data_IF_133011603261
#
_entry.id   IF_133011603261
#
_cell.length_a   1.000
_cell.length_b   1.000
_cell.length_c   1.000
_cell.angle_alpha   90.00
_cell.angle_beta   90.00
_cell.angle_gamma   90.00
#
_symmetry.space_group_name_H-M   'P 1'
#
loop_
_entity.id
_entity.type
_entity.pdbx_description
1 polymer ?
#
# COMPACT_ATOMS: atom_id res chain seq x y z
N UNK A 1 27.63 21.84 7.14
CA UNK A 1 27.54 21.39 6.16
C UNK A 1 27.67 19.48 6.31
N UNK A 2 29.11 19.26 6.36
CA UNK A 2 29.09 17.77 6.60
C UNK A 2 28.34 17.39 7.84
N UNK A 3 27.49 17.40 8.70
CA UNK A 3 26.78 16.66 9.77
C UNK A 3 25.22 16.74 8.98
N UNK A 4 24.83 17.34 7.85
CA UNK A 4 23.34 17.07 7.40
C UNK A 4 23.81 16.61 6.31
N UNK A 5 24.72 16.61 5.71
CA UNK A 5 25.09 15.70 4.13
C UNK A 5 25.08 13.93 4.73
N UNK A 6 25.49 13.65 5.98
CA UNK A 6 25.60 12.47 6.57
C UNK A 6 24.60 12.27 7.46
N UNK A 7 23.77 13.11 7.57
CA UNK A 7 21.94 12.69 7.94
C UNK A 7 21.22 12.52 6.78
N UNK A 8 21.52 13.21 5.62
CA UNK A 8 20.54 12.86 4.33
C UNK A 8 21.02 11.14 3.94
N UNK A 9 22.60 11.15 3.77
CA UNK A 9 22.83 9.17 3.98
C UNK A 9 22.41 8.30 4.69
N UNK A 10 22.45 8.60 5.91
CA UNK A 10 21.67 7.61 6.92
C UNK A 10 20.25 7.99 6.62
N UNK A 11 19.53 8.83 6.27
CA UNK A 11 18.11 8.89 5.69
C UNK A 11 17.43 7.44 4.43
N UNK A 12 18.80 8.02 3.84
CA UNK A 12 18.44 7.05 2.39
C UNK A 12 18.67 5.67 2.78
N UNK A 13 19.80 5.52 3.54
CA UNK A 13 19.84 3.87 3.91
C UNK A 13 18.80 3.24 4.66
N UNK A 14 18.15 4.33 5.69
CA UNK A 14 17.05 3.40 6.67
C UNK A 14 15.77 3.80 5.22
N UNK A 15 15.60 4.33 4.31
CA UNK A 15 14.16 4.31 3.75
C UNK A 15 14.85 3.48 2.90
N UNK A 16 15.67 2.47 2.41
CA UNK A 16 16.40 1.60 1.36
C UNK A 16 15.87 0.28 2.24
N UNK A 17 15.90 0.58 3.55
CA UNK A 17 15.76 -1.21 4.58
C UNK A 17 14.42 -1.09 4.58
N UNK A 18 13.75 -0.04 4.86
CA UNK A 18 12.49 -0.01 5.25
C UNK A 18 11.67 -0.51 4.10
N UNK A 19 12.00 0.04 3.06
CA UNK A 19 11.52 -0.76 1.67
C UNK A 19 11.34 -1.86 1.54
N UNK A 20 12.81 -2.14 1.97
CA UNK A 20 12.86 -4.24 1.78
C UNK A 20 12.32 -4.69 2.37
N UNK A 21 12.33 -4.66 4.07
CA UNK A 21 11.58 -4.74 4.99
C UNK A 21 10.05 -4.65 4.61
N UNK A 22 9.24 -3.79 4.30
CA UNK A 22 8.06 -3.60 3.91
C UNK A 22 7.69 -4.64 2.77
N UNK A 23 8.45 -4.59 1.48
CA UNK A 23 7.76 -5.86 0.00
C UNK A 23 7.88 -6.98 0.82
N UNK A 24 9.47 -7.41 1.57
CA UNK A 24 9.16 -8.64 2.51
C UNK A 24 8.05 -8.98 3.04
N UNK A 25 7.64 -8.36 4.10
CA UNK A 25 6.53 -7.96 4.78
C UNK A 25 5.38 -8.42 4.17
N UNK A 26 5.25 -7.80 3.27
CA UNK A 26 3.73 -7.40 2.16
C UNK A 26 4.01 -8.65 1.33
N UNK A 27 4.63 -9.21 0.89
CA UNK A 27 4.46 -10.69 0.59
C UNK A 27 4.44 -11.94 1.17
N UNK A 28 5.06 -11.66 2.44
CA UNK A 28 4.58 -12.95 3.58
C UNK A 28 3.57 -12.72 3.89
N UNK A 29 2.83 -11.36 4.44
CA UNK A 29 1.23 -11.56 4.84
C UNK A 29 0.50 -12.38 3.48
N UNK A 30 0.49 -11.62 2.33
CA UNK A 30 -0.08 -11.34 1.40
C UNK A 30 -0.18 -13.03 0.60
N UNK A 31 1.32 -14.18 0.88
CA UNK A 31 1.44 -15.51 0.76
C UNK A 31 0.65 -16.36 1.62
N UNK A 32 0.74 -15.79 3.36
CA UNK A 32 0.03 -16.46 4.15
C UNK A 32 -1.40 -16.29 4.17
N UNK A 33 -1.86 -15.10 3.32
CA UNK A 33 -3.26 -14.81 3.49
C UNK A 33 -3.94 -15.44 2.63
N UNK A 34 -3.06 -15.79 1.16
CA UNK A 34 -3.30 -16.21 0.28
C UNK A 34 -3.45 -18.35 0.51
N UNK A 35 -2.57 -18.59 1.26
CA UNK A 35 -2.70 -20.14 1.55
C UNK A 35 -3.48 -20.43 2.66
N UNK A 36 -3.51 -19.50 4.02
CA UNK A 36 -4.63 -19.66 4.60
C UNK A 36 -5.83 -19.23 5.06
N UNK A 37 -6.38 -18.50 3.55
CA UNK A 37 -7.31 -18.00 3.60
C UNK A 37 -9.10 -18.34 4.18
N UNK A 38 -9.09 -19.84 4.13
CA UNK A 38 -10.32 -20.72 4.48
C UNK A 38 -10.04 -21.08 5.85
N UNK A 39 -8.65 -21.00 6.42
CA UNK A 39 -8.44 -21.28 7.99
C UNK A 39 -8.32 -19.92 8.54
N UNK A 40 -8.12 -18.56 7.94
CA UNK A 40 -8.56 -17.23 8.88
C UNK A 40 -9.62 -16.82 8.72
N UNK A 41 -10.66 -17.24 7.88
CA UNK A 41 -11.54 -17.05 7.43
C UNK A 41 -12.61 -17.72 8.83
N UNK A 42 -12.51 -18.93 8.74
CA UNK A 42 -13.09 -19.79 9.63
C UNK A 42 -13.27 -19.45 11.12
N UNK A 43 -11.92 -18.39 11.19
CA UNK A 43 -12.02 -18.32 12.65
C UNK A 43 -13.06 -17.16 13.15
N UNK A 44 -14.03 -16.48 12.20
CA UNK A 44 -14.60 -15.24 12.40
C UNK A 44 -15.95 -15.46 11.38
N UNK A 45 -16.11 -16.27 10.89
CA UNK A 45 -17.37 -16.51 10.00
C UNK A 45 -17.85 -18.01 10.45
N UNK A 46 -18.71 -18.75 10.83
CA UNK A 46 -19.34 -19.87 10.14
C UNK A 46 -18.76 -20.46 8.51
N UNK A 47 -18.61 -21.53 8.77
CA UNK A 47 -18.51 -22.57 7.26
C UNK A 47 -19.44 -22.66 6.77
N UNK A 48 -20.67 -22.78 7.36
CA UNK A 48 -21.96 -22.75 6.89
C UNK A 48 -22.63 -21.92 5.94
N UNK A 49 -22.48 -20.59 6.35
CA UNK A 49 -22.69 -19.34 5.98
C UNK A 49 -22.43 -18.71 4.74
N UNK A 50 -23.03 -18.51 3.48
CA UNK A 50 -22.73 -17.92 2.12
C UNK A 50 -21.55 -17.09 2.23
N UNK A 51 -21.49 -16.11 2.95
CA UNK A 51 -20.55 -15.33 3.78
C UNK A 51 -19.29 -15.48 3.57
N UNK A 52 -18.98 -16.80 4.01
CA UNK A 52 -17.71 -17.66 4.55
C UNK A 52 -17.52 -17.95 2.91
N UNK A 53 -17.62 -18.16 2.06
CA UNK A 53 -17.10 -18.63 0.75
C UNK A 53 -16.84 -17.23 -0.50
N UNK A 54 -17.92 -16.11 -0.11
CA UNK A 54 -17.59 -14.80 -0.67
C UNK A 54 -15.81 -14.11 0.07
N UNK A 55 -16.08 -14.69 1.13
CA UNK A 55 -14.87 -13.83 1.95
C UNK A 55 -13.75 -14.78 1.32
N UNK A 56 -13.69 -15.99 1.86
CA UNK A 56 -12.68 -17.07 1.47
C UNK A 56 -11.90 -16.89 -0.04
N UNK A 57 -12.62 -15.94 -1.13
CA UNK A 57 -12.22 -15.83 -2.30
C UNK A 57 -11.62 -14.70 -2.60
N UNK A 58 -12.05 -13.21 -1.34
CA UNK A 58 -12.04 -11.88 -1.42
C UNK A 58 -10.75 -11.86 -0.75
N UNK A 59 -10.65 -12.78 0.36
CA UNK A 59 -9.22 -12.41 1.31
C UNK A 59 -8.34 -12.28 0.19
N UNK A 60 -7.46 -13.28 -0.56
CA UNK A 60 -6.11 -13.26 -1.13
C UNK A 60 -6.38 -11.64 -2.41
N UNK A 61 -7.67 -11.09 -3.20
CA UNK A 61 -7.61 -10.66 -3.53
C UNK A 61 -7.51 -8.62 -2.73
N UNK A 62 -7.93 -8.84 -1.29
CA UNK A 62 -7.27 -7.65 -0.75
C UNK A 62 -6.62 -7.83 -0.46
N UNK A 63 -5.80 -8.79 0.16
CA UNK A 63 -4.19 -9.15 0.54
C UNK A 63 -3.46 -8.83 -0.34
N UNK A 64 -3.58 -8.99 -1.50
CA UNK A 64 -2.83 -8.67 -3.14
C UNK A 64 -2.27 -7.11 -2.58
N UNK A 65 -2.62 -6.45 -2.12
CA UNK A 65 -2.50 -4.86 -1.68
C UNK A 65 -1.56 -4.79 -0.79
N UNK A 66 -1.43 -5.51 0.04
CA UNK A 66 -0.25 -5.44 1.13
C UNK A 66 0.96 -4.88 1.10
N UNK A 67 0.91 -5.24 -0.05
CA UNK A 67 2.90 -5.26 -0.94
C UNK A 67 2.75 -3.26 -0.91
N UNK A 68 1.61 -2.60 -1.60
CA UNK A 68 1.78 -1.76 -2.21
C UNK A 68 1.69 -0.43 -0.96
N UNK A 69 0.50 -1.24 0.45
CA UNK A 69 0.50 -0.68 1.56
C UNK A 69 1.46 0.13 2.10
N UNK A 70 2.27 -1.35 2.10
CA UNK A 70 3.48 -1.19 3.27
C UNK A 70 4.51 0.00 2.81
N UNK A 71 4.59 -0.32 1.16
CA UNK A 71 5.80 0.84 0.23
C UNK A 71 4.91 1.92 0.57
N UNK A 72 3.44 2.30 0.54
CA UNK A 72 3.32 3.65 0.73
C UNK A 72 3.31 4.04 2.12
N UNK A 73 3.49 3.51 2.87
CA UNK A 73 3.48 3.57 4.61
C UNK A 73 4.53 4.39 5.00
N UNK A 74 5.83 3.23 4.59
CA UNK A 74 7.39 3.76 4.49
C UNK A 74 7.31 4.95 3.55
N UNK A 75 6.90 5.04 2.12
CA UNK A 75 7.57 6.34 1.66
C UNK A 75 6.28 7.55 2.29
N UNK A 76 5.65 7.76 2.91
CA UNK A 76 4.94 8.95 3.39
C UNK A 76 6.14 8.93 5.12
N UNK A 77 6.22 7.98 5.51
CA UNK A 77 7.07 8.28 6.63
C UNK A 77 8.78 9.15 6.00
N UNK A 78 9.11 8.37 4.81
CA UNK A 78 10.16 9.08 4.58
C UNK A 78 10.18 10.24 4.10
N UNK A 79 9.26 10.88 3.69
CA UNK A 79 8.66 12.24 2.81
C UNK A 79 8.83 12.97 4.17
N UNK A 80 7.72 12.80 5.42
CA UNK A 80 8.16 13.69 6.59
C UNK A 80 9.19 13.69 7.12
N UNK A 81 9.77 12.30 7.25
CA UNK A 81 11.28 12.73 7.90
C UNK A 81 12.05 13.71 7.07
N UNK A 82 11.96 13.66 5.96
CA UNK A 82 13.13 14.82 5.15
C UNK A 82 12.43 16.04 5.03
N UNK A 83 11.66 16.50 6.06
CA UNK A 83 10.85 17.35 5.93
C UNK A 83 10.58 18.10 4.69
N UNK A 84 9.40 16.95 4.08
CA UNK A 84 8.61 17.32 2.52
C UNK A 84 7.10 17.10 3.28
N UNK A 85 6.60 18.22 3.65
CA UNK A 85 5.05 17.65 4.45
C UNK A 85 4.37 18.15 3.18
N UNK A 86 4.16 18.40 2.29
CA UNK A 86 3.08 18.81 1.49
C UNK A 86 3.35 17.35 0.61
N UNK A 87 4.41 16.60 -0.39
CA UNK A 87 4.20 15.18 -0.95
C UNK A 87 3.24 14.65 0.43
N UNK A 88 3.88 14.41 1.50
CA UNK A 88 3.28 13.45 2.28
C UNK A 88 1.85 13.98 2.86
N UNK A 89 1.28 15.27 2.84
CA UNK A 89 -0.52 15.20 2.73
C UNK A 89 -0.55 14.98 1.76
N UNK A 90 -0.21 14.98 0.57
CA UNK A 90 -0.91 14.65 -0.72
C UNK A 90 -0.81 13.16 -0.83
N UNK A 91 0.21 12.45 -0.92
CA UNK A 91 -0.07 11.17 -0.78
C UNK A 91 -1.10 10.58 0.25
N UNK A 92 -1.08 10.89 1.27
CA UNK A 92 -2.12 10.66 2.74
C UNK A 92 -3.88 11.20 1.85
N UNK A 93 -3.53 12.12 1.66
CA UNK A 93 -5.15 12.86 1.30
C UNK A 93 -5.52 11.86 0.03
N UNK A 94 -5.04 11.68 -1.28
CA UNK A 94 -5.17 10.94 -2.50
C UNK A 94 -5.27 9.33 -1.92
N UNK A 95 -4.61 8.48 -1.21
CA UNK A 95 -4.64 6.91 -0.41
C UNK A 95 -5.68 6.99 0.08
N UNK A 96 -6.01 7.84 1.05
CA UNK A 96 -7.42 7.79 2.39
C UNK A 96 -8.54 8.20 2.01
N UNK A 97 -8.81 9.05 0.86
CA UNK A 97 -9.92 9.40 0.01
C UNK A 97 -10.27 9.05 -1.26
N UNK A 98 -9.26 10.01 -2.24
CA UNK A 98 -9.61 10.46 -3.33
C UNK A 98 -9.74 8.90 -4.08
N UNK A 99 -8.46 8.36 -3.92
CA UNK A 99 -8.62 6.73 -4.68
C UNK A 99 -9.12 5.63 -3.96
N UNK A 100 -9.56 5.81 -3.06
CA UNK A 100 -10.32 4.95 -1.61
C UNK A 100 -11.83 5.10 -2.41
N UNK A 101 -12.73 6.28 -2.31
CA UNK A 101 -13.56 6.47 -2.54
C UNK A 101 -13.67 6.20 -4.24
N UNK A 102 -13.17 6.73 -5.08
CA UNK A 102 -13.21 6.18 -6.22
C UNK A 102 -13.42 4.65 -6.50
N UNK A 103 -12.41 3.78 -6.08
CA UNK A 103 -12.52 2.79 -6.36
C UNK A 103 -13.53 2.29 -5.64
N UNK A 104 -14.06 2.14 -4.35
CA UNK A 104 -15.26 1.61 -3.87
C UNK A 104 -16.53 2.15 -4.49
N UNK A 105 -16.57 3.03 -5.18
CA UNK A 105 -17.69 3.37 -6.01
C UNK A 105 -17.70 2.81 -7.15
N UNK A 106 -16.20 3.26 -7.75
CA UNK A 106 -16.21 2.68 -9.12
C UNK A 106 -16.11 1.05 -9.56
N UNK A 107 -15.25 0.26 -8.73
CA UNK A 107 -15.01 -1.04 -9.11
C UNK A 107 -16.19 -2.06 -8.61
N UNK A 108 -17.17 -1.79 -7.96
CA UNK A 108 -18.42 -2.61 -7.91
C UNK A 108 -19.18 -2.75 -9.13
N UNK A 109 -19.35 -1.43 -9.71
CA UNK A 109 -20.20 -1.19 -11.00
C UNK A 109 -19.57 -1.98 -11.78
N UNK A 110 -18.30 -2.55 -12.25
CA UNK A 110 -17.66 -2.63 -13.11
C UNK A 110 -17.76 -4.64 -12.99
N UNK A 111 -17.33 -5.15 -11.41
CA UNK A 111 -16.90 -6.29 -11.46
C UNK A 111 -17.33 -6.66 -10.09
N UNK A 112 -18.47 -5.88 -9.74
CA UNK A 112 -19.71 -6.38 -8.46
C UNK A 112 -18.92 -6.95 -7.14
N UNK A 113 -18.95 -7.91 -6.75
CA UNK A 113 -18.71 -8.26 -5.30
C UNK A 113 -17.31 -8.24 -5.44
N UNK A 114 -16.31 -8.92 -6.43
CA UNK A 114 -15.20 -8.94 -6.44
C UNK A 114 -13.98 -7.31 -6.53
N UNK A 115 -15.01 -6.32 -7.01
CA UNK A 115 -14.52 -4.90 -7.27
C UNK A 115 -14.20 -4.36 -5.33
N UNK A 116 -15.24 -4.66 -4.85
CA UNK A 116 -15.33 -4.46 -3.10
C UNK A 116 -13.79 -4.57 -2.64
N UNK A 117 -13.27 -6.05 -2.97
CA UNK A 117 -12.29 -6.53 -2.00
C UNK A 117 -11.25 -6.31 -2.92
N UNK A 118 -11.05 -5.12 -4.31
CA UNK A 118 -10.13 -4.69 -5.26
C UNK A 118 -9.84 -3.68 -4.67
N UNK A 119 -10.76 -3.20 -4.10
CA UNK A 119 -11.07 -1.86 -3.97
C UNK A 119 -9.83 -0.71 -3.39
N UNK A 120 -9.38 -1.33 -2.50
CA UNK A 120 -8.56 -1.43 -1.89
C UNK A 120 -7.03 -1.48 -2.08
N UNK A 121 -6.70 -2.80 -2.61
CA UNK A 121 -5.91 -2.78 -3.43
C UNK A 121 -5.38 -1.86 -4.93
N UNK A 122 -6.10 -1.29 -5.76
CA UNK A 122 -6.26 -0.84 -6.75
C UNK A 122 -5.83 0.59 -6.13
N UNK A 123 -6.46 1.24 -4.82
CA UNK A 123 -6.04 2.45 -4.27
C UNK A 123 -4.84 2.50 -4.25
N UNK A 124 -4.66 1.49 -3.57
CA UNK A 124 -3.05 1.64 -3.00
C UNK A 124 -1.81 1.27 -3.99
N UNK A 125 -2.56 0.55 -5.35
CA UNK A 125 -1.76 0.69 -6.58
C UNK A 125 -1.50 1.64 -6.81
N UNK A 126 -2.35 2.59 -7.15
CA UNK A 126 -2.84 4.21 -8.00
C UNK A 126 -1.93 4.94 -6.99
N UNK A 127 -1.78 4.66 -5.45
CA UNK A 127 -0.87 5.40 -4.36
C UNK A 127 0.21 5.09 -4.54
N UNK A 128 0.79 4.04 -4.86
CA UNK A 128 2.41 3.86 -5.34
C UNK A 128 2.78 4.27 -6.63
N UNK A 129 2.00 4.46 -7.62
CA UNK A 129 1.96 5.03 -8.94
C UNK A 129 2.79 6.30 -8.82
N UNK A 130 1.66 7.25 -8.01
CA UNK A 130 1.89 8.69 -7.24
C UNK A 130 3.19 9.15 -6.85
N UNK A 131 3.31 7.67 -5.71
CA UNK A 131 4.84 7.98 -4.83
C UNK A 131 5.94 7.84 -5.55
N UNK A 132 5.76 6.74 -6.43
CA UNK A 132 7.33 6.46 -7.78
C UNK A 132 6.88 8.10 -8.71
N UNK A 133 6.05 8.33 -9.06
CA UNK A 133 5.81 9.70 -9.54
C UNK A 133 7.13 10.70 -9.23
N UNK A 134 6.28 10.66 -7.80
CA UNK A 134 7.04 11.90 -6.95
C UNK A 134 8.52 11.87 -7.01
N UNK A 135 8.75 10.20 -6.50
CA UNK A 135 10.57 10.08 -6.78
C UNK A 135 10.71 10.44 -7.40
N UNK A 136 10.93 10.03 -9.08
CA UNK A 136 11.37 10.17 -10.10
C UNK A 136 11.93 11.78 -10.38
N UNK A 137 10.31 12.37 -10.46
CA UNK A 137 10.69 13.87 -10.58
C UNK A 137 11.79 14.07 -9.48
N UNK A 138 11.93 14.22 -8.71
CA UNK A 138 13.11 14.18 -7.73
C UNK A 138 14.33 14.45 -7.55
N UNK A 139 14.55 12.92 -8.35
CA UNK A 139 15.88 12.61 -8.80
C UNK A 139 16.44 13.04 -9.92
N UNK A 140 15.20 13.58 -10.85
CA UNK A 140 15.88 14.32 -12.11
C UNK A 140 16.00 15.57 -11.83
N UNK A 141 15.60 16.17 -10.51
CA UNK A 141 15.53 17.87 -10.20
C UNK A 141 17.19 18.14 -9.64
N UNK A 142 17.54 16.50 -9.12
CA UNK A 142 18.89 16.18 -7.95
C UNK A 142 20.11 16.19 -9.48
N UNK A 143 19.90 15.60 -10.37
CA UNK A 143 20.53 15.37 -11.30
C UNK A 143 20.99 16.81 -12.39
N UNK A 144 20.35 17.61 -12.33
CA UNK A 144 20.56 19.57 -12.91
C UNK A 144 20.88 20.34 -11.65
#
# INVERSE_FOLDING_TARGET
>A
DRSRGLGDVYKRQAFRLALLTAVAAGLGFFGLTALFSRWIVAMFIDSSCPACAIAVRGLPLFASGFVFFAVNIVSIGYFQSVERPRPAMAVTVLRGFVFMAACFFGLPLLLGVEGIWLAVPLAEALTFAVVAAIYGRTRLKSAF
#
